data_IF_591465882240
#
_entry.id   IF_591465882240
#
_cell.length_a   1.000
_cell.length_b   1.000
_cell.length_c   1.000
_cell.angle_alpha   90.00
_cell.angle_beta   90.00
_cell.angle_gamma   90.00
#
_symmetry.space_group_name_H-M   'P 1'
#
loop_
_entity.id
_entity.type
_entity.pdbx_description
1 polymer ?
#
# COMPACT_ATOMS: atom_id res chain seq x y z
N UNK A 1 65.61 28.72 10.05
CA UNK A 1 65.62 28.73 8.29
C UNK A 1 65.35 27.22 8.50
N UNK A 2 64.97 26.45 8.32
CA UNK A 2 64.58 24.76 7.86
C UNK A 2 63.62 24.74 6.38
N UNK A 3 64.57 24.07 5.33
CA UNK A 3 64.13 23.90 4.18
C UNK A 3 63.17 22.62 3.94
N UNK A 4 61.69 23.07 3.21
CA UNK A 4 61.11 22.15 3.32
C UNK A 4 61.39 20.74 1.80
N UNK A 5 61.01 19.52 2.22
CA UNK A 5 61.46 18.20 1.28
C UNK A 5 60.19 18.48 0.72
N UNK A 6 61.24 17.73 -0.96
CA UNK A 6 60.74 18.01 -2.39
C UNK A 6 59.73 17.08 -2.96
N UNK A 7 58.57 16.56 -1.62
CA UNK A 7 57.90 15.41 -1.87
C UNK A 7 56.36 16.10 -1.63
N UNK A 8 56.21 17.40 -1.36
CA UNK A 8 54.78 17.85 -1.38
C UNK A 8 54.28 18.91 -2.87
N UNK A 9 55.25 18.95 -3.75
CA UNK A 9 55.18 19.57 -4.83
C UNK A 9 54.32 18.61 -6.04
N UNK A 10 54.30 17.31 -5.73
CA UNK A 10 53.94 16.14 -7.27
C UNK A 10 52.56 15.63 -6.94
N UNK A 11 51.46 16.03 -5.84
CA UNK A 11 50.67 15.60 -5.43
C UNK A 11 49.78 16.87 -5.92
N UNK A 12 49.65 18.05 -6.15
CA UNK A 12 48.77 19.11 -6.51
C UNK A 12 48.31 19.27 -7.99
N UNK A 13 49.49 18.66 -8.86
CA UNK A 13 49.82 18.62 -10.12
C UNK A 13 48.40 18.00 -10.97
N UNK A 14 48.34 16.84 -10.13
CA UNK A 14 47.08 15.59 -10.76
C UNK A 14 45.71 15.52 -10.83
N UNK A 15 45.67 16.05 -9.81
CA UNK A 15 44.10 16.74 -9.04
C UNK A 15 43.55 17.88 -10.84
N UNK A 16 44.18 18.81 -10.90
CA UNK A 16 43.79 19.62 -11.89
C UNK A 16 43.76 19.05 -13.36
N UNK A 17 43.92 18.40 -13.91
CA UNK A 17 44.27 17.52 -15.47
C UNK A 17 42.85 16.70 -15.76
N UNK A 18 42.24 15.99 -14.19
CA UNK A 18 41.20 15.38 -14.13
C UNK A 18 39.76 15.97 -14.31
N UNK A 19 39.87 17.21 -14.37
CA UNK A 19 38.58 18.33 -13.83
C UNK A 19 38.52 19.06 -15.23
N UNK A 20 39.56 19.21 -16.39
CA UNK A 20 39.76 19.51 -17.38
C UNK A 20 39.17 18.71 -18.28
N UNK A 21 39.63 17.32 -18.60
CA UNK A 21 38.70 16.59 -19.28
C UNK A 21 37.31 15.98 -19.21
N UNK A 22 36.81 16.33 -18.05
CA UNK A 22 34.90 16.26 -17.57
C UNK A 22 34.27 17.02 -18.35
N UNK A 23 34.56 18.03 -18.12
CA UNK A 23 34.68 19.65 -18.69
C UNK A 23 33.88 19.58 -19.93
N UNK A 24 35.23 18.48 -21.12
CA UNK A 24 34.99 18.64 -22.66
C UNK A 24 34.25 17.34 -23.18
N UNK A 25 33.33 16.82 -22.62
CA UNK A 25 32.71 15.90 -22.95
C UNK A 25 30.89 16.11 -22.84
N UNK A 26 30.76 17.38 -21.53
CA UNK A 26 29.15 17.53 -22.08
C UNK A 26 28.70 18.55 -23.54
N UNK A 27 29.66 19.20 -23.89
CA UNK A 27 29.32 19.68 -25.01
C UNK A 27 28.67 19.50 -26.44
N UNK A 28 28.61 18.01 -26.69
CA UNK A 28 28.75 17.64 -28.04
C UNK A 28 27.13 16.67 -27.88
N UNK A 29 25.94 16.60 -27.14
CA UNK A 29 24.60 15.29 -27.44
C UNK A 29 23.33 17.00 -28.10
N UNK A 30 23.20 17.87 -28.46
CA UNK A 30 22.05 17.84 -28.98
C UNK A 30 21.20 17.80 -30.45
N UNK A 31 20.61 17.05 -30.01
CA UNK A 31 19.72 16.36 -31.32
C UNK A 31 18.39 15.61 -30.76
N UNK A 32 16.79 16.52 -30.94
CA UNK A 32 15.16 16.40 -30.41
C UNK A 32 14.83 14.72 -31.09
N UNK A 33 15.14 13.72 -30.05
CA UNK A 33 14.33 12.41 -30.62
C UNK A 33 13.05 12.61 -30.11
N UNK A 34 12.23 12.90 -31.19
CA UNK A 34 10.36 12.63 -31.32
C UNK A 34 10.10 10.99 -31.45
N UNK A 35 9.51 10.29 -30.14
CA UNK A 35 8.62 9.62 -30.25
C UNK A 35 7.10 9.33 -30.09
N UNK A 36 6.63 9.39 -30.86
CA UNK A 36 5.45 8.75 -30.75
C UNK A 36 5.06 7.69 -31.33
N UNK A 37 4.55 6.75 -30.67
CA UNK A 37 4.88 5.48 -30.63
C UNK A 37 3.07 4.60 -29.69
N UNK A 38 2.38 4.40 -30.71
CA UNK A 38 1.47 3.61 -30.09
C UNK A 38 1.66 2.44 -30.45
N UNK A 39 1.30 1.98 -28.99
CA UNK A 39 1.27 0.51 -28.89
C UNK A 39 -0.17 -0.05 -28.93
N UNK A 40 -0.50 -0.94 -29.72
CA UNK A 40 -1.53 -1.91 -30.02
C UNK A 40 -1.18 -3.15 -29.31
N UNK A 41 -2.56 -3.20 -28.36
CA UNK A 41 -2.20 -4.42 -27.56
C UNK A 41 -2.73 -5.63 -28.94
N UNK A 42 -2.19 -6.58 -28.98
CA UNK A 42 -2.22 -7.94 -29.98
C UNK A 42 -2.54 -8.59 -28.51
N UNK A 43 -3.74 -9.41 -28.84
CA UNK A 43 -4.06 -10.49 -28.26
C UNK A 43 -3.01 -11.66 -28.40
N UNK A 44 -2.69 -12.11 -27.37
CA UNK A 44 -1.77 -13.64 -27.87
C UNK A 44 -3.04 -14.84 -27.35
N UNK A 45 -2.96 -15.53 -28.24
CA UNK A 45 -3.94 -16.63 -28.42
C UNK A 45 -3.19 -18.32 -27.70
N UNK A 46 -2.97 -18.53 -26.94
CA UNK A 46 -2.84 -19.63 -26.50
C UNK A 46 -3.35 -20.83 -27.14
N UNK A 47 -2.18 -22.19 -27.55
CA UNK A 47 -2.53 -23.56 -27.51
C UNK A 47 -3.68 -24.40 -27.11
N UNK A 48 -4.47 -25.17 -27.76
CA UNK A 48 -5.36 -26.33 -27.39
C UNK A 48 -4.35 -27.43 -27.35
N UNK A 49 -4.20 -28.51 -26.12
CA UNK A 49 -3.78 -29.29 -25.64
C UNK A 49 -4.48 -30.49 -26.00
N UNK A 50 -3.79 -31.69 -26.80
CA UNK A 50 -4.40 -32.71 -27.93
C UNK A 50 -4.16 -34.02 -26.30
N UNK A 51 -5.33 -34.82 -26.10
CA UNK A 51 -5.42 -35.85 -25.47
C UNK A 51 -5.25 -36.63 -26.31
N UNK A 52 -4.40 -38.00 -26.20
CA UNK A 52 -4.97 -39.18 -27.06
C UNK A 52 -5.95 -40.16 -26.12
N UNK A 53 -7.14 -40.68 -26.98
CA UNK A 53 -7.96 -41.54 -26.37
C UNK A 53 -6.92 -43.22 -26.34
N UNK A 54 -7.48 -44.17 -25.31
CA UNK A 54 -7.26 -45.53 -25.22
C UNK A 54 -8.15 -45.85 -25.71
N UNK A 55 -7.80 -47.05 -26.60
CA UNK A 55 -8.87 -48.10 -27.31
C UNK A 55 -8.99 -49.10 -25.95
N UNK A 56 -10.01 -49.70 -25.62
CA UNK A 56 -10.29 -51.31 -25.35
C UNK A 56 -11.30 -51.97 -26.04
N UNK A 57 -10.76 -52.86 -26.89
CA UNK A 57 -11.43 -53.96 -27.37
C UNK A 57 -11.74 -55.32 -26.60
N UNK A 58 -12.76 -56.42 -27.05
CA UNK A 58 -13.32 -57.10 -25.57
C UNK A 58 -12.90 -58.47 -26.06
N UNK A 59 -12.98 -59.16 -24.80
CA UNK A 59 -12.49 -60.22 -24.50
C UNK A 59 -14.19 -60.88 -24.42
N UNK A 60 -14.67 -61.96 -25.37
CA UNK A 60 -15.93 -62.34 -25.49
C UNK A 60 -15.34 -63.86 -24.32
N UNK A 61 -15.79 -64.29 -23.87
CA UNK A 61 -16.54 -65.59 -23.11
C UNK A 61 -17.69 -66.24 -23.69
N UNK A 62 -18.33 -66.99 -24.67
CA UNK A 62 -19.23 -67.75 -24.76
C UNK A 62 -19.60 -68.44 -23.70
N UNK A 63 -20.04 -69.22 -22.75
CA UNK A 63 -20.84 -70.71 -22.60
C UNK A 63 -22.51 -70.78 -23.26
N UNK A 64 -22.26 -71.81 -23.59
CA UNK A 64 -24.07 -72.31 -24.65
C UNK A 64 -24.05 -73.59 -23.51
N UNK A 65 -25.07 -73.69 -23.24
CA UNK A 65 -25.46 -75.09 -22.53
C UNK A 65 -27.25 -74.75 -22.91
N UNK A 66 -27.56 -75.61 -23.59
CA UNK A 66 -28.82 -76.07 -24.66
C UNK A 66 -29.89 -76.86 -23.55
N UNK A 67 -30.96 -76.32 -23.84
CA UNK A 67 -32.44 -76.41 -23.02
C UNK A 67 -32.82 -77.41 -21.91
N UNK A 68 -33.61 -77.06 -20.66
CA UNK A 68 -34.17 -77.84 -20.22
C UNK A 68 -36.15 -77.21 -19.97
N UNK A 69 -36.97 -77.53 -20.78
CA UNK A 69 -38.10 -77.53 -20.57
C UNK A 69 -38.50 -78.59 -19.50
N UNK A 70 -39.49 -78.37 -18.13
CA UNK A 70 -40.72 -78.50 -18.15
C UNK A 70 -42.09 -77.47 -18.05
N UNK A 71 -42.82 -78.71 -17.99
CA UNK A 71 -44.67 -77.74 -18.22
C UNK A 71 -45.24 -76.78 -17.07
N UNK A 72 -46.05 -75.98 -17.84
CA UNK A 72 -47.10 -75.60 -17.72
C UNK A 72 -47.72 -75.95 -16.31
N UNK A 73 -47.78 -74.65 -15.39
CA UNK A 73 -49.17 -74.77 -14.56
C UNK A 73 -49.75 -73.56 -14.49
N UNK A 74 -50.96 -73.36 -15.13
CA UNK A 74 -51.88 -71.81 -15.46
C UNK A 74 -52.42 -72.09 -14.08
N UNK A 75 -52.34 -71.05 -13.24
CA UNK A 75 -53.17 -70.52 -12.40
C UNK A 75 -53.60 -69.23 -12.85
N UNK A 76 -54.72 -69.21 -13.57
CA UNK A 76 -55.93 -68.02 -14.20
C UNK A 76 -56.45 -67.48 -12.44
N UNK A 77 -55.59 -66.11 -12.31
CA UNK A 77 -56.32 -65.19 -11.74
C UNK A 77 -56.79 -63.69 -12.61
N UNK A 78 -58.21 -64.24 -12.35
CA UNK A 78 -58.57 -62.31 -13.04
C UNK A 78 -58.85 -61.33 -12.32
N UNK A 79 -58.21 -60.31 -12.91
CA UNK A 79 -58.20 -59.02 -12.97
C UNK A 79 -57.97 -58.12 -11.33
N UNK A 80 -58.00 -56.86 -11.56
CA UNK A 80 -58.46 -56.27 -12.74
C UNK A 80 -56.74 -54.53 -12.84
N UNK A 81 -57.20 -54.61 -14.53
CA UNK A 81 -56.37 -53.27 -15.11
C UNK A 81 -56.80 -52.48 -14.15
N UNK A 82 -55.62 -52.19 -13.37
CA UNK A 82 -54.84 -50.53 -12.77
C UNK A 82 -54.48 -49.63 -13.85
N UNK A 83 -55.04 -49.31 -14.55
CA UNK A 83 -54.04 -47.76 -15.21
C UNK A 83 -53.60 -47.10 -14.16
N UNK A 84 -51.89 -47.40 -14.18
CA UNK A 84 -51.10 -46.36 -13.05
C UNK A 84 -50.44 -45.19 -13.92
N UNK A 85 -51.15 -44.08 -14.02
CA UNK A 85 -50.30 -42.89 -14.33
C UNK A 85 -49.19 -42.52 -13.74
N UNK A 86 -48.40 -42.19 -14.20
CA UNK A 86 -46.71 -41.54 -14.03
C UNK A 86 -46.92 -40.73 -12.80
N UNK A 87 -47.12 -40.85 -11.87
CA UNK A 87 -46.88 -39.52 -10.73
C UNK A 87 -45.35 -39.16 -11.15
N UNK A 88 -45.68 -37.50 -11.38
CA UNK A 88 -44.63 -36.62 -11.76
C UNK A 88 -43.44 -36.81 -10.12
N UNK A 89 -42.20 -36.36 -10.30
CA UNK A 89 -41.37 -37.13 -9.27
C UNK A 89 -41.34 -35.37 -8.36
N UNK A 90 -42.58 -35.20 -7.84
CA UNK A 90 -42.68 -34.28 -7.00
C UNK A 90 -41.43 -33.74 -5.57
N UNK A 91 -40.73 -35.24 -5.67
CA UNK A 91 -39.99 -35.36 -4.49
C UNK A 91 -38.31 -34.99 -5.09
N UNK A 92 -37.81 -35.11 -6.42
CA UNK A 92 -36.85 -34.60 -6.68
C UNK A 92 -36.49 -33.42 -7.15
N UNK A 93 -37.63 -32.55 -7.35
CA UNK A 93 -37.94 -31.25 -7.27
C UNK A 93 -37.96 -30.49 -6.29
N UNK A 94 -38.79 -30.79 -5.19
CA UNK A 94 -38.52 -30.56 -3.66
C UNK A 94 -37.30 -30.55 -2.79
N UNK A 95 -36.48 -31.46 -3.59
CA UNK A 95 -35.19 -31.76 -2.71
C UNK A 95 -34.21 -31.12 -3.27
N UNK A 96 -34.12 -30.97 -4.90
CA UNK A 96 -33.31 -29.98 -5.24
C UNK A 96 -34.08 -28.53 -4.74
N UNK A 97 -34.62 -27.96 -4.76
CA UNK A 97 -34.98 -27.00 -4.09
C UNK A 97 -33.71 -26.70 -2.59
N UNK A 98 -34.80 -27.51 -1.81
CA UNK A 98 -34.20 -27.50 -0.86
C UNK A 98 -32.63 -27.55 -0.20
N UNK A 99 -31.68 -28.03 -1.07
CA UNK A 99 -30.29 -28.06 -1.11
C UNK A 99 -30.07 -26.81 -1.91
N UNK A 100 -30.49 -26.65 -2.63
CA UNK A 100 -30.14 -25.15 -3.23
C UNK A 100 -30.65 -23.67 -2.01
N UNK A 101 -31.80 -23.28 -1.41
CA UNK A 101 -31.95 -22.99 -0.78
C UNK A 101 -30.76 -22.87 0.79
N UNK A 102 -30.73 -24.29 1.16
CA UNK A 102 -29.20 -24.26 2.02
C UNK A 102 -28.09 -24.25 1.69
N UNK A 103 -27.70 -24.53 -0.12
CA UNK A 103 -26.65 -23.89 -0.20
C UNK A 103 -26.16 -21.90 -0.17
N UNK A 104 -27.50 -21.44 -0.62
CA UNK A 104 -27.40 -19.92 -0.71
C UNK A 104 -27.35 -19.50 0.68
N UNK A 105 -28.22 -19.71 2.06
CA UNK A 105 -28.36 -19.63 3.15
C UNK A 105 -26.81 -19.92 3.52
N UNK A 106 -26.15 -21.02 3.51
CA UNK A 106 -24.99 -21.32 3.85
C UNK A 106 -23.97 -20.22 2.90
N UNK A 107 -24.10 -20.09 2.33
CA UNK A 107 -22.86 -19.00 1.20
C UNK A 107 -23.17 -17.83 1.76
N UNK A 108 -24.57 -17.03 2.15
CA UNK A 108 -25.21 -15.86 2.84
C UNK A 108 -24.05 -15.56 3.58
N UNK A 109 -24.10 -16.65 4.84
CA UNK A 109 -23.65 -16.89 5.88
C UNK A 109 -22.88 -16.70 6.34
N UNK A 110 -21.93 -18.02 5.44
CA UNK A 110 -20.01 -17.56 4.96
C UNK A 110 -19.65 -16.32 4.85
N UNK A 111 -20.35 -15.44 4.13
CA UNK A 111 -20.08 -14.17 3.56
C UNK A 111 -20.11 -13.21 4.32
N UNK A 112 -21.45 -13.25 5.39
CA UNK A 112 -21.65 -12.58 6.14
C UNK A 112 -21.33 -12.58 7.50
N UNK A 113 -20.81 -13.99 8.24
CA UNK A 113 -19.49 -14.26 8.90
C UNK A 113 -17.99 -13.74 8.84
N UNK A 114 -17.68 -14.28 7.83
CA UNK A 114 -16.32 -13.65 6.99
C UNK A 114 -16.51 -11.83 6.95
N UNK A 115 -17.39 -11.51 6.49
CA UNK A 115 -17.64 -9.48 6.64
C UNK A 115 -17.50 -9.55 7.86
N UNK A 116 -18.70 -10.07 8.46
CA UNK A 116 -18.27 -9.86 10.36
C UNK A 116 -16.96 -9.72 11.14
N UNK A 117 -16.42 -11.03 11.05
CA UNK A 117 -15.01 -10.99 11.37
C UNK A 117 -14.11 -10.05 11.34
N UNK A 118 -14.46 -9.31 9.32
CA UNK A 118 -12.82 -8.68 8.98
C UNK A 118 -13.28 -7.40 9.80
N UNK A 119 -14.91 -6.91 9.81
CA UNK A 119 -15.15 -5.55 10.34
C UNK A 119 -14.67 -5.49 11.79
N UNK A 120 -15.18 -6.89 12.48
CA UNK A 120 -14.70 -6.96 13.95
C UNK A 120 -12.83 -6.64 14.06
N UNK A 121 -12.80 -7.38 13.76
CA UNK A 121 -10.70 -7.29 13.35
C UNK A 121 -10.59 -5.83 12.95
N UNK A 122 -10.85 -5.12 12.13
CA UNK A 122 -10.84 -3.60 11.64
C UNK A 122 -11.22 -2.43 13.04
N UNK A 123 -12.24 -2.95 14.02
CA UNK A 123 -13.24 -1.55 14.57
C UNK A 123 -12.74 -2.43 16.24
N UNK A 124 -12.60 -3.25 16.29
CA UNK A 124 -12.03 -3.89 18.06
C UNK A 124 -11.19 -3.55 18.90
N UNK A 125 -10.36 -2.72 17.94
CA UNK A 125 -8.80 -2.58 18.47
C UNK A 125 -8.81 -0.69 18.61
N UNK A 126 -8.81 -0.30 20.12
CA UNK A 126 -9.01 1.09 20.33
C UNK A 126 -7.55 2.11 19.72
N UNK A 127 -8.00 2.69 18.83
CA UNK A 127 -6.89 3.09 17.79
C UNK A 127 -6.15 4.11 19.30
N UNK A 128 -4.60 3.99 19.31
CA UNK A 128 -4.07 4.26 19.85
C UNK A 128 -4.17 6.22 20.63
N UNK A 129 -3.96 6.53 21.47
CA UNK A 129 -3.95 8.24 21.51
C UNK A 129 -2.57 8.54 20.94
N UNK A 130 -2.55 10.16 20.60
CA UNK A 130 -1.36 11.03 20.17
C UNK A 130 -0.03 10.39 21.29
N UNK A 131 -0.37 10.68 22.60
CA UNK A 131 0.74 10.35 23.90
C UNK A 131 1.28 9.10 24.02
N UNK A 132 -0.05 7.96 23.45
CA UNK A 132 0.60 6.74 23.52
C UNK A 132 1.45 6.19 22.30
N UNK A 133 1.41 7.09 21.03
CA UNK A 133 2.09 6.89 20.12
C UNK A 133 3.69 7.32 19.91
N UNK A 134 3.88 8.28 21.08
CA UNK A 134 5.22 8.29 21.11
C UNK A 134 5.85 7.42 21.99
N UNK A 135 5.11 6.81 23.05
CA UNK A 135 6.15 5.86 23.93
C UNK A 135 6.29 4.21 23.01
N UNK A 136 5.25 4.20 22.33
CA UNK A 136 5.25 2.69 21.85
C UNK A 136 6.25 2.42 20.35
N UNK A 137 7.14 3.31 20.77
CA UNK A 137 8.20 2.88 19.60
C UNK A 137 9.31 2.27 20.53
N UNK A 138 9.53 0.96 20.22
CA UNK A 138 11.09 0.55 20.65
C UNK A 138 12.37 0.42 19.56
N UNK A 139 13.44 0.77 19.70
CA UNK A 139 14.42 0.74 19.30
C UNK A 139 15.28 -0.51 19.15
N UNK A 140 14.90 -1.09 18.02
CA UNK A 140 15.94 -2.16 17.88
C UNK A 140 17.63 -2.63 17.81
N UNK A 141 18.12 -1.53 18.18
CA UNK A 141 19.78 -1.12 18.13
C UNK A 141 20.07 0.48 18.47
N UNK A 142 21.25 0.02 18.84
CA UNK A 142 22.04 1.44 19.26
C UNK A 142 21.87 2.44 18.37
N UNK A 143 21.33 2.28 17.05
CA UNK A 143 22.10 3.08 15.48
C UNK A 143 20.65 3.59 15.66
N UNK A 144 19.78 2.78 15.49
CA UNK A 144 17.90 3.14 15.38
C UNK A 144 17.60 4.13 16.60
N UNK A 145 18.53 3.99 18.09
CA UNK A 145 17.84 4.73 19.25
C UNK A 145 18.58 6.11 19.22
N UNK A 146 19.70 6.16 18.67
CA UNK A 146 20.31 7.39 18.13
C UNK A 146 19.56 8.38 17.23
N UNK A 147 19.59 7.61 16.44
CA UNK A 147 18.28 8.77 15.03
C UNK A 147 17.30 8.95 15.51
N UNK A 148 16.47 8.05 17.16
CA UNK A 148 15.17 8.53 17.42
C UNK A 148 15.54 9.77 18.14
N UNK A 149 16.36 9.71 19.30
CA UNK A 149 16.87 10.32 20.08
C UNK A 149 16.95 12.19 19.56
N UNK A 150 17.73 12.03 18.49
CA UNK A 150 18.60 13.56 17.39
C UNK A 150 17.08 14.00 16.92
N UNK A 151 16.12 13.49 16.05
CA UNK A 151 14.58 13.41 15.86
C UNK A 151 14.30 14.27 16.90
N UNK A 152 13.59 13.56 18.06
CA UNK A 152 12.91 13.86 19.28
C UNK A 152 13.74 15.10 19.44
N UNK A 153 14.83 15.49 20.13
CA UNK A 153 15.68 16.50 20.68
C UNK A 153 16.19 17.42 19.52
N UNK A 154 15.55 16.93 18.22
CA UNK A 154 15.99 18.30 17.44
C UNK A 154 15.20 19.38 17.59
N UNK A 155 16.20 20.94 17.08
CA UNK A 155 15.48 22.09 17.77
C UNK A 155 14.56 22.88 16.74
N UNK A 156 13.93 21.98 15.42
CA UNK A 156 12.60 21.86 15.03
C UNK A 156 11.51 20.99 15.47
N UNK A 157 11.69 20.05 15.92
CA UNK A 157 10.92 19.50 16.54
C UNK A 157 10.21 19.89 18.05
N UNK A 158 11.38 20.78 18.84
CA UNK A 158 11.17 21.34 19.91
C UNK A 158 10.46 22.68 20.13
N UNK A 159 10.77 23.53 18.98
CA UNK A 159 9.94 24.61 18.58
C UNK A 159 8.55 24.43 18.04
N UNK A 160 8.41 23.32 17.40
CA UNK A 160 7.10 22.42 16.50
C UNK A 160 6.11 22.57 18.02
N UNK A 161 6.79 21.49 19.11
CA UNK A 161 6.01 21.28 20.20
C UNK A 161 6.02 22.04 21.19
N UNK A 162 6.58 23.84 20.88
CA UNK A 162 6.30 24.77 21.85
C UNK A 162 5.33 25.69 21.53
N UNK A 163 4.44 25.37 19.98
CA UNK A 163 3.42 25.89 19.08
C UNK A 163 2.29 25.18 19.79
N UNK A 164 1.40 25.71 20.34
CA UNK A 164 0.47 25.43 21.16
C UNK A 164 -0.66 24.79 20.08
N UNK A 165 -0.65 25.61 18.67
CA UNK A 165 -1.47 25.15 17.43
C UNK A 165 -1.12 23.37 17.05
N UNK A 166 -0.19 23.18 17.45
CA UNK A 166 0.81 21.66 16.96
C UNK A 166 0.30 20.47 17.53
N UNK A 167 0.23 19.30 17.13
CA UNK A 167 0.11 18.39 18.19
C UNK A 167 0.61 17.43 17.02
N UNK A 168 1.70 16.57 18.25
CA UNK A 168 2.71 15.70 18.26
C UNK A 168 2.09 14.29 17.96
N UNK A 169 2.70 13.51 17.68
CA UNK A 169 2.32 12.04 17.08
C UNK A 169 3.33 11.15 16.47
N UNK A 170 2.66 9.48 16.08
CA UNK A 170 3.57 8.82 15.43
C UNK A 170 2.56 8.10 14.79
N UNK A 171 2.06 8.67 13.81
CA UNK A 171 1.54 7.81 12.68
C UNK A 171 1.63 6.50 12.47
N UNK A 172 2.20 5.58 12.31
CA UNK A 172 2.54 4.24 12.00
C UNK A 172 2.06 3.55 13.26
N UNK A 173 2.20 4.18 14.58
CA UNK A 173 1.56 3.61 15.70
C UNK A 173 -0.10 3.74 15.68
N UNK A 174 -0.62 4.29 15.39
CA UNK A 174 -1.98 4.37 15.56
C UNK A 174 -2.68 3.03 14.24
N UNK A 175 -1.85 2.30 13.46
CA UNK A 175 -2.31 1.32 12.64
C UNK A 175 -1.85 0.45 13.22
N UNK A 176 -2.99 -0.63 13.78
CA UNK A 176 -2.78 -1.67 14.42
C UNK A 176 -1.47 -2.98 13.66
N UNK A 177 -1.26 -3.71 14.90
CA UNK A 177 -0.23 -4.06 14.05
C UNK A 177 0.07 -5.10 12.98
N UNK A 178 -1.33 -6.32 13.29
CA UNK A 178 -1.79 -6.77 12.18
C UNK A 178 -1.47 -6.52 10.97
N UNK A 179 -1.95 -5.06 10.67
CA UNK A 179 -1.82 -4.18 9.47
C UNK A 179 -0.81 -3.44 9.14
N UNK A 180 -0.04 -3.01 10.21
CA UNK A 180 1.30 -2.34 9.84
C UNK A 180 1.82 -3.22 9.04
N UNK A 181 2.37 -4.35 9.32
CA UNK A 181 3.29 -5.43 8.35
C UNK A 181 3.07 -5.35 6.70
N UNK A 182 1.24 -4.71 6.78
CA UNK A 182 1.46 -4.58 5.05
C UNK A 182 1.34 -2.85 4.46
N UNK A 183 1.41 -2.17 5.55
CA UNK A 183 1.87 -0.84 4.97
C UNK A 183 2.90 -0.23 4.21
N UNK A 184 2.84 0.12 3.18
CA UNK A 184 4.17 0.16 2.44
C UNK A 184 5.19 1.13 3.64
N UNK A 185 4.97 2.17 4.21
CA UNK A 185 5.46 3.29 4.49
C UNK A 185 6.42 2.82 6.21
N UNK A 186 4.75 2.03 6.74
CA UNK A 186 4.67 2.08 8.29
C UNK A 186 5.63 0.91 8.67
N UNK A 187 5.64 -0.48 7.33
CA UNK A 187 5.89 -1.86 7.25
C UNK A 187 7.04 -2.41 6.23
N UNK A 188 6.68 -2.11 5.26
CA UNK A 188 7.69 -2.94 3.56
C UNK A 188 8.85 -1.92 3.87
N UNK A 189 8.72 -0.51 4.08
CA UNK A 189 9.81 0.07 4.33
C UNK A 189 10.23 0.54 5.63
N UNK A 190 10.21 0.01 6.52
CA UNK A 190 10.10 0.03 7.97
C UNK A 190 11.72 -0.64 8.52
N UNK A 191 12.29 0.03 9.27
CA UNK A 191 13.52 -0.82 10.01
C UNK A 191 14.51 0.19 9.25
N UNK A 192 16.11 -0.77 9.83
CA UNK A 192 17.46 -0.44 9.67
C UNK A 192 17.55 -0.27 8.42
N UNK A 193 18.31 0.30 8.46
CA UNK A 193 18.73 1.22 6.74
C UNK A 193 17.67 1.67 5.70
N UNK A 194 16.26 1.85 6.33
CA UNK A 194 15.09 2.30 5.22
C UNK A 194 14.77 3.40 5.94
N UNK A 195 13.08 3.65 6.02
CA UNK A 195 12.61 4.28 7.15
C UNK A 195 13.03 3.41 8.27
N UNK A 196 14.34 4.05 9.19
CA UNK A 196 14.71 3.89 10.30
C UNK A 196 13.88 3.67 11.43
N UNK A 197 13.33 4.90 11.52
CA UNK A 197 12.17 5.32 12.62
C UNK A 197 11.13 5.79 12.69
N UNK A 198 9.89 5.28 12.83
CA UNK A 198 8.69 5.91 12.88
C UNK A 198 8.67 7.48 12.92
N UNK A 199 8.45 8.00 11.87
CA UNK A 199 8.75 9.36 11.92
C UNK A 199 7.76 10.67 12.96
N UNK A 200 8.76 11.48 13.31
CA UNK A 200 7.68 12.35 14.03
C UNK A 200 7.02 13.25 12.72
N UNK A 201 5.35 13.36 13.50
CA UNK A 201 4.66 14.17 12.68
C UNK A 201 3.88 14.94 13.76
N UNK A 202 4.09 16.24 13.24
CA UNK A 202 3.59 17.31 14.18
C UNK A 202 2.50 18.05 12.91
N UNK A 203 1.15 17.92 13.47
CA UNK A 203 -0.23 18.79 12.81
C UNK A 203 -0.56 19.49 13.36
N UNK A 204 -1.15 20.84 12.66
CA UNK A 204 -1.69 22.57 12.83
C UNK A 204 -2.92 21.56 13.06
N UNK A 205 -3.97 22.49 14.25
CA UNK A 205 -4.93 22.77 13.91
C UNK A 205 -6.11 22.31 12.31
N UNK A 206 -7.00 22.10 12.01
CA UNK A 206 -8.08 22.13 10.87
C UNK A 206 -7.30 21.41 9.50
N UNK A 207 -5.96 21.07 9.84
CA UNK A 207 -5.33 20.27 8.92
C UNK A 207 -4.46 21.40 8.28
N UNK A 208 -4.31 22.70 8.54
CA UNK A 208 -3.72 23.90 7.86
C UNK A 208 -2.20 23.01 7.46
N UNK A 209 -1.43 23.07 8.32
CA UNK A 209 -0.08 22.33 7.89
C UNK A 209 0.13 21.50 8.83
N UNK A 210 1.58 20.61 8.06
CA UNK A 210 2.01 19.39 8.78
C UNK A 210 3.51 19.50 8.85
N UNK A 211 4.32 19.41 9.37
CA UNK A 211 5.49 18.73 9.68
C UNK A 211 5.90 17.12 9.62
N UNK A 212 6.83 16.78 9.18
CA UNK A 212 6.83 15.18 9.50
C UNK A 212 8.36 15.06 9.63
N UNK A 213 9.02 14.46 10.75
CA UNK A 213 10.66 14.50 10.56
C UNK A 213 11.13 13.08 10.40
N UNK A 214 12.07 12.70 9.72
CA UNK A 214 12.38 11.41 9.45
C UNK A 214 13.72 11.06 9.09
N UNK A 215 13.94 9.99 9.15
CA UNK A 215 15.77 9.95 8.94
C UNK A 215 15.49 8.92 7.50
N UNK A 216 16.22 8.35 6.61
CA UNK A 216 16.14 8.10 5.42
C UNK A 216 17.68 7.37 4.89
N UNK A 217 17.63 5.77 5.39
CA UNK A 217 18.71 5.29 5.09
C UNK A 217 18.79 5.02 3.58
N UNK A 218 20.27 4.17 3.87
CA UNK A 218 20.58 3.52 2.34
C UNK A 218 20.31 2.56 1.82
N UNK A 219 19.15 1.86 1.88
CA UNK A 219 18.40 0.31 1.18
C UNK A 219 17.50 1.00 0.69
N UNK A 220 16.72 2.23 0.65
CA UNK A 220 15.99 3.10 0.10
C UNK A 220 16.07 3.85 -1.02
N UNK A 221 17.61 3.67 -1.32
CA UNK A 221 18.24 4.38 -2.47
C UNK A 221 17.92 3.87 -3.60
N UNK A 222 17.80 4.59 -4.68
CA UNK A 222 17.78 4.24 -6.09
C UNK A 222 18.70 3.98 -7.04
N UNK A 223 19.96 5.23 -6.40
CA UNK A 223 20.93 5.67 -7.16
C UNK A 223 22.02 5.26 -5.95
N UNK A 224 23.57 4.51 -6.11
CA UNK A 224 24.00 4.66 -5.10
C UNK A 224 24.45 5.77 -4.04
N UNK A 225 24.27 5.86 -2.77
CA UNK A 225 24.09 6.73 -1.79
C UNK A 225 22.95 8.10 -2.15
N UNK A 226 22.27 7.79 -3.13
CA UNK A 226 20.65 8.97 -3.29
C UNK A 226 19.46 7.73 -3.19
N UNK A 227 18.59 8.47 -2.37
CA UNK A 227 17.48 8.14 -2.19
C UNK A 227 16.78 7.69 -3.58
N UNK A 228 15.88 6.83 -3.48
CA UNK A 228 15.13 6.57 -4.86
C UNK A 228 14.08 7.82 -4.91
N UNK A 229 13.73 8.72 -5.66
CA UNK A 229 12.62 9.58 -6.28
C UNK A 229 11.50 9.15 -5.73
N UNK A 230 10.88 8.04 -6.06
CA UNK A 230 9.39 7.26 -5.87
C UNK A 230 9.66 7.20 -4.51
N UNK A 231 10.75 6.87 -3.57
CA UNK A 231 10.62 7.36 -2.15
C UNK A 231 10.03 8.54 -1.89
N UNK A 232 10.49 9.66 -2.26
CA UNK A 232 10.21 11.37 -1.91
C UNK A 232 8.64 11.47 -2.53
N UNK A 233 7.93 10.85 -3.41
CA UNK A 233 7.16 10.79 -4.21
C UNK A 233 5.93 10.27 -3.22
N UNK A 234 6.57 8.56 -2.76
CA UNK A 234 5.58 8.43 -1.81
C UNK A 234 5.15 9.28 -0.27
N UNK A 235 6.38 9.53 0.21
CA UNK A 235 6.53 10.12 1.85
C UNK A 235 5.27 11.79 1.46
N UNK A 236 6.12 12.09 0.14
CA UNK A 236 5.28 13.17 -0.22
C UNK A 236 3.52 12.94 -0.56
N UNK A 237 2.92 12.16 -1.02
CA UNK A 237 1.42 11.97 -1.34
C UNK A 237 1.22 11.23 -0.14
N UNK A 238 1.30 11.11 1.09
CA UNK A 238 1.06 10.25 2.17
C UNK A 238 1.14 11.57 3.19
N UNK A 239 2.55 12.48 3.24
CA UNK A 239 2.32 13.52 4.23
C UNK A 239 1.42 14.05 3.76
N UNK A 240 1.14 14.88 2.83
CA UNK A 240 -0.08 15.54 2.60
C UNK A 240 -1.51 15.80 2.09
N UNK A 241 -1.53 13.85 1.80
CA UNK A 241 -2.76 13.54 2.15
C UNK A 241 -3.14 13.55 3.81
N UNK A 242 -2.14 13.11 4.94
CA UNK A 242 -2.40 13.44 6.07
C UNK A 242 -2.46 14.94 6.73
N UNK A 243 -1.98 15.67 6.14
CA UNK A 243 -2.52 17.49 6.50
C UNK A 243 -3.70 17.70 5.86
N UNK A 244 -3.93 17.57 4.71
CA UNK A 244 -5.46 17.62 4.63
C UNK A 244 -6.56 17.05 4.95
N UNK A 245 -6.10 15.75 5.51
CA UNK A 245 -7.62 15.02 5.80
C UNK A 245 -8.18 15.83 7.12
N UNK A 246 -7.51 16.55 8.09
CA UNK A 246 -8.67 17.38 8.87
C UNK A 246 -9.73 18.61 8.15
N UNK A 247 -9.42 19.29 7.41
CA UNK A 247 -9.59 20.10 6.66
C UNK A 247 -10.86 19.57 6.44
N UNK A 248 -10.80 18.32 5.59
CA UNK A 248 -12.04 17.91 4.72
C UNK A 248 -13.58 16.76 5.71
N UNK A 249 -14.47 17.07 4.84
CA UNK A 249 -15.71 17.19 5.45
C UNK A 249 -16.28 15.69 6.28
N UNK A 250 -15.22 14.70 5.65
CA UNK A 250 -15.54 13.33 6.24
C UNK A 250 -14.05 12.82 6.60
N UNK A 251 -12.98 13.89 6.38
CA UNK A 251 -11.79 13.68 6.76
C UNK A 251 -10.93 12.35 6.41
N UNK A 252 -11.39 12.03 5.29
CA UNK A 252 -10.43 11.00 3.94
C UNK A 252 -10.47 11.83 2.87
N UNK A 253 -9.43 11.40 2.09
CA UNK A 253 -8.87 12.09 0.99
C UNK A 253 -8.34 10.90 -0.10
N UNK A 254 -8.33 11.05 -1.31
CA UNK A 254 -7.94 9.99 -2.30
C UNK A 254 -7.06 11.12 -2.94
N UNK A 255 -5.78 10.46 -3.39
CA UNK A 255 -5.21 11.67 -4.67
C UNK A 255 -5.89 11.60 -5.94
N UNK A 256 -5.86 12.41 -6.21
CA UNK A 256 -6.53 13.29 -7.70
C UNK A 256 -5.44 13.23 -8.59
N UNK A 257 -4.20 14.26 -8.48
CA UNK A 257 -3.14 14.41 -8.91
C UNK A 257 -1.99 14.55 -8.04
N UNK A 258 -1.15 14.57 -8.15
CA UNK A 258 0.25 14.55 -7.50
C UNK A 258 1.54 15.03 -9.09
N UNK A 259 1.98 16.31 -8.57
CA UNK A 259 3.38 16.79 -9.36
C UNK A 259 4.38 16.88 -8.34
N UNK A 260 5.85 16.83 -9.09
CA UNK A 260 6.44 16.84 -8.11
C UNK A 260 7.74 17.18 -8.90
N UNK A 261 8.26 18.90 -8.47
CA UNK A 261 9.72 18.70 -8.81
C UNK A 261 10.87 18.56 -8.14
N UNK A 262 11.89 17.56 -8.45
CA UNK A 262 13.08 16.97 -8.08
C UNK A 262 14.27 18.44 -8.39
N UNK A 263 14.43 18.92 -6.74
CA UNK A 263 15.32 20.13 -6.71
C UNK A 263 16.96 19.78 -6.96
N UNK A 264 17.40 18.58 -5.83
CA UNK A 264 18.47 18.42 -5.52
C UNK A 264 18.51 16.96 -5.27
N UNK A 265 19.57 16.69 -5.22
CA UNK A 265 19.55 14.52 -5.02
C UNK A 265 19.47 14.99 -3.27
N UNK A 266 18.77 14.05 -3.01
CA UNK A 266 18.75 13.52 -1.43
C UNK A 266 19.24 12.32 -1.19
N UNK A 267 20.51 12.87 -0.63
CA UNK A 267 21.45 11.99 -0.43
C UNK A 267 21.18 10.53 0.91
N UNK A 268 21.24 9.33 1.07
CA UNK A 268 21.01 8.56 2.25
C UNK A 268 21.58 8.77 3.15
N UNK A 269 21.09 8.34 4.29
CA UNK A 269 22.23 8.15 5.55
C UNK A 269 21.87 9.84 6.69
N UNK A 270 20.47 10.81 5.51
CA UNK A 270 20.12 11.66 6.39
C UNK A 270 19.12 12.40 6.94
N UNK A 271 18.52 13.09 8.23
CA UNK A 271 17.87 13.52 8.09
C UNK A 271 17.13 14.27 7.68
N UNK A 272 15.97 14.35 7.17
CA UNK A 272 14.64 15.00 6.47
C UNK A 272 13.58 15.86 7.05
N UNK A 273 13.22 16.40 7.09
CA UNK A 273 11.77 17.34 7.01
C UNK A 273 11.12 17.56 5.75
N UNK A 274 9.62 16.57 6.11
CA UNK A 274 8.81 16.54 5.00
C UNK A 274 7.92 18.29 5.58
N UNK A 275 7.28 19.07 4.95
CA UNK A 275 6.36 19.87 4.99
C UNK A 275 5.33 20.03 4.00
N UNK A 276 4.27 20.44 4.80
CA UNK A 276 3.14 20.23 3.74
C UNK A 276 1.86 21.70 4.30
N UNK A 277 1.33 22.23 2.95
CA UNK A 277 0.48 23.21 3.80
C UNK A 277 -0.77 23.26 3.20
N UNK A 278 -2.51 22.55 3.70
CA UNK A 278 -3.46 22.90 2.63
C UNK A 278 -3.75 24.59 2.23
N UNK A 279 -3.09 24.58 1.13
CA UNK A 279 -3.47 26.41 0.59
C UNK A 279 -4.71 26.86 0.34
N UNK A 280 -5.82 25.34 -0.13
CA UNK A 280 -7.08 25.74 -0.83
C UNK A 280 -7.95 24.39 -0.28
N UNK A 281 -9.57 24.65 -0.16
CA UNK A 281 -10.55 23.77 0.04
C UNK A 281 -11.92 24.53 -0.43
N UNK A 282 -11.84 23.53 -1.48
CA UNK A 282 -13.52 23.78 -2.17
C UNK A 282 -14.07 22.32 -2.15
N UNK A 283 -15.26 22.17 -1.24
CA UNK A 283 -16.43 21.00 -1.02
C UNK A 283 -15.35 20.11 -0.79
N UNK A 284 -15.28 19.03 -1.72
CA UNK A 284 -14.79 17.30 -1.03
C UNK A 284 -13.24 17.48 -2.13
N UNK A 285 -12.54 18.49 -2.14
CA UNK A 285 -11.37 19.08 -3.08
C UNK A 285 -10.28 20.11 -1.68
N UNK A 286 -9.05 18.97 -2.12
CA UNK A 286 -7.95 20.11 -0.95
C UNK A 286 -6.87 20.24 -2.31
N UNK A 287 -6.45 21.24 -2.19
CA UNK A 287 -5.20 21.49 -2.57
C UNK A 287 -4.40 21.57 -1.72
N UNK A 288 -2.99 21.10 -1.71
CA UNK A 288 -1.98 21.28 -0.83
C UNK A 288 -0.19 21.32 -1.71
N UNK A 289 0.47 21.91 -0.74
CA UNK A 289 1.60 22.37 -1.37
C UNK A 289 2.46 21.50 -0.35
N UNK A 290 3.47 20.70 -0.80
CA UNK A 290 4.68 20.30 -0.24
C UNK A 290 6.17 20.11 -0.62
N UNK A 291 7.27 20.00 0.70
CA UNK A 291 8.46 19.79 0.10
C UNK A 291 8.68 19.07 1.06
N UNK A 292 9.90 18.81 0.60
CA UNK A 292 10.88 17.65 1.81
C UNK A 292 12.45 18.44 1.59
N UNK A 293 13.33 18.68 2.69
CA UNK A 293 14.26 19.59 2.96
C UNK A 293 14.62 18.93 4.31
N UNK A 294 16.55 18.92 3.25
CA UNK A 294 17.10 18.65 4.86
C UNK A 294 16.88 18.64 6.30
N UNK A 295 17.27 18.19 7.61
CA UNK A 295 16.87 18.81 8.68
C UNK A 295 18.49 19.12 9.28
N UNK A 296 19.24 20.15 9.09
CA UNK A 296 20.63 19.88 9.58
C UNK A 296 20.76 19.98 10.85
N UNK A 297 21.57 19.35 11.90
CA UNK A 297 21.92 19.26 13.51
C UNK A 297 23.06 20.36 13.39
N UNK A 298 23.96 21.08 12.06
CA UNK A 298 24.84 21.80 12.34
C UNK A 298 24.53 23.40 12.62
N UNK A 299 22.88 23.36 12.66
CA UNK A 299 22.31 24.70 12.34
C UNK A 299 22.56 25.48 10.50
N UNK A 300 23.36 25.07 9.74
CA UNK A 300 23.09 24.96 8.10
C UNK A 300 21.91 25.02 8.17
N UNK A 301 21.50 26.02 6.88
CA UNK A 301 19.98 26.40 6.33
C UNK A 301 19.32 25.22 5.67
N UNK A 302 18.35 24.55 5.81
CA UNK A 302 18.10 23.42 5.47
C UNK A 302 18.05 23.57 3.49
N UNK A 303 18.40 22.29 3.17
CA UNK A 303 18.48 22.30 1.36
C UNK A 303 16.89 21.53 1.18
N UNK A 304 16.17 22.46 -0.15
CA UNK A 304 14.80 21.75 -0.63
C UNK A 304 15.25 21.09 -1.46
N UNK A 305 14.84 19.72 -1.36
CA UNK A 305 15.50 18.16 -2.10
C UNK A 305 14.38 18.25 -3.32
N UNK A 306 13.16 18.25 -2.64
CA UNK A 306 12.33 18.05 -3.77
C UNK A 306 10.45 18.76 -3.54
N UNK A 307 9.93 19.36 -4.21
CA UNK A 307 8.74 20.45 -3.69
C UNK A 307 7.67 19.62 -5.08
N UNK A 308 6.15 19.77 -4.23
CA UNK A 308 5.08 18.99 -4.71
C UNK A 308 4.02 20.05 -4.81
N UNK A 309 3.02 19.86 -5.61
CA UNK A 309 1.85 20.32 -5.41
C UNK A 309 0.84 18.97 -5.76
N UNK A 310 -0.07 18.94 -5.05
CA UNK A 310 -1.28 18.06 -4.93
C UNK A 310 -2.68 18.24 -5.08
N UNK A 311 -3.47 17.37 -5.48
CA UNK A 311 -4.54 17.83 -5.51
C UNK A 311 -5.60 16.44 -4.94
N UNK A 312 -6.14 16.66 -3.61
CA UNK A 312 -6.31 15.68 -3.12
C UNK A 312 -8.34 15.74 -2.84
N UNK A 313 -9.21 14.28 -3.26
CA UNK A 313 -10.37 14.47 -3.11
C UNK A 313 -11.34 13.45 -2.26
N UNK A 314 -11.77 13.96 -1.89
CA UNK A 314 -13.06 13.01 -1.36
C UNK A 314 -13.68 12.14 -1.44
N UNK A 315 -13.88 10.97 -1.54
CA UNK A 315 -14.69 10.24 -2.41
C UNK A 315 -16.10 10.02 -1.79
N UNK A 316 -17.21 9.89 -2.92
CA UNK A 316 -18.42 10.30 -2.90
C UNK A 316 -19.47 9.70 -1.75
N UNK A 317 -18.65 8.65 -1.39
CA UNK A 317 -19.42 7.32 -0.43
C UNK A 317 -18.64 7.42 0.88
N UNK A 318 -17.79 8.21 0.90
CA UNK A 318 -17.25 8.73 2.28
C UNK A 318 -18.16 8.89 3.74
N UNK A 319 -19.19 9.91 3.03
CA UNK A 319 -20.56 10.17 4.23
C UNK A 319 -21.30 8.76 4.28
N UNK A 320 -21.14 7.59 4.03
CA UNK A 320 -22.19 6.33 3.76
C UNK A 320 -21.12 5.25 4.93
N UNK A 321 -19.66 5.11 4.25
CA UNK A 321 -19.23 3.74 4.58
C UNK A 321 -18.23 4.14 5.92
N UNK A 322 -17.73 5.49 6.36
CA UNK A 322 -17.27 5.70 7.86
C UNK A 322 -17.61 5.91 9.02
N UNK A 323 -17.58 5.25 9.96
CA UNK A 323 -18.43 5.52 10.75
C UNK A 323 -19.84 5.67 11.23
N UNK A 324 -20.64 5.17 12.23
CA UNK A 324 -21.57 5.59 12.38
C UNK A 324 -21.66 7.11 13.49
N UNK A 325 -22.28 8.22 13.03
CA UNK A 325 -22.92 8.87 13.88
C UNK A 325 -22.51 8.71 15.15
N UNK A 326 -21.66 9.54 15.82
CA UNK A 326 -21.60 9.76 17.95
C UNK A 326 -23.14 10.22 17.93
N UNK A 327 -24.29 9.24 18.19
CA UNK A 327 -25.67 10.09 19.22
C UNK A 327 -25.13 11.33 19.55
N UNK A 328 -25.20 12.13 18.69
CA UNK A 328 -25.44 13.33 19.33
C UNK A 328 -26.70 12.83 20.74
N UNK A 329 -26.08 13.62 21.96
CA UNK A 329 -26.65 13.87 23.35
C UNK A 329 -27.56 14.46 22.88
N UNK A 330 -29.02 14.11 23.08
CA UNK A 330 -30.28 14.60 23.39
C UNK A 330 -30.43 14.92 24.49
N UNK A 331 -30.62 15.91 24.79
CA UNK A 331 -30.99 16.67 26.11
C UNK A 331 -30.06 17.61 26.99
#
# INVERSE_FOLDING_TARGET
>A
MSVPSRQDAEVKTTSTTLVSTLLESLHSFNSPISFGGFFSFAMFRLPKSSFPSLRRSPAYRSFSGAPRRPQYKTYFSENPSTSASPRPPRRLISRFLGFSAIAFFAFGAGLSFQSFRTLNRIMAAPIPTNEETLSAYQAPDSDSAQIDETLRTHAEAEALRANPDFTEARPHHKIPESLRARSLTAGTLAGPGKIVVPPYVFSERDGKSMVSLMYLGSDVCGHPGIVHGGLLATLLDEGMARCCFPALPNKVAVTANLNIDYRAPAMADQYVALRAETVKVEGRKAWVEGRIETLPTDGSAPLVLVESKALFIEPKQAAVSLYPKPISESN
#
